data_IF_724259369940
#
_entry.id   IF_724259369940
#
_cell.length_a   1.000
_cell.length_b   1.000
_cell.length_c   1.000
_cell.angle_alpha   90.00
_cell.angle_beta   90.00
_cell.angle_gamma   90.00
#
_symmetry.space_group_name_H-M   'P 1'
#
loop_
_entity.id
_entity.type
_entity.pdbx_description
1 polymer ?
#
# COMPACT_ATOMS: atom_id res chain seq x y z
N UNK A 1 -25.68 -3.13 -5.91
CA UNK A 1 -25.29 -4.58 -5.47
C UNK A 1 -24.11 -3.92 -5.84
N UNK A 2 -23.50 -2.65 -5.37
CA UNK A 2 -22.28 -2.54 -5.67
C UNK A 2 -20.85 -2.61 -4.17
N UNK A 3 -21.37 -2.70 -3.45
CA UNK A 3 -20.23 -2.30 -2.49
C UNK A 3 -19.55 -3.21 -2.09
N UNK A 4 -20.02 -4.56 -2.23
CA UNK A 4 -19.43 -5.96 -1.88
C UNK A 4 -17.89 -6.53 -2.98
N UNK A 5 -18.25 -5.84 -4.32
CA UNK A 5 -17.16 -6.26 -5.03
C UNK A 5 -15.92 -5.60 -4.74
N UNK A 6 -16.67 -4.26 -4.66
CA UNK A 6 -15.04 -3.21 -4.24
C UNK A 6 -14.21 -3.45 -3.05
N UNK A 7 -15.07 -4.12 -1.86
CA UNK A 7 -14.29 -4.51 -0.73
C UNK A 7 -13.10 -5.81 -1.09
N UNK A 8 -13.61 -6.64 -1.97
CA UNK A 8 -13.14 -7.82 -2.07
C UNK A 8 -11.89 -7.34 -3.07
N UNK A 9 -11.83 -6.91 -3.95
CA UNK A 9 -10.39 -6.17 -4.72
C UNK A 9 -9.99 -5.77 -3.75
N UNK A 10 -10.45 -4.60 -3.11
CA UNK A 10 -9.05 -3.98 -1.94
C UNK A 10 -8.40 -4.78 -1.02
N UNK A 11 -9.24 -6.50 -0.74
CA UNK A 11 -8.29 -7.02 0.27
C UNK A 11 -7.60 -7.92 -0.60
N UNK A 12 -7.62 -8.47 -1.64
CA UNK A 12 -6.67 -9.36 -2.64
C UNK A 12 -5.88 -7.92 -2.83
N UNK A 13 -5.64 -6.64 -3.06
CA UNK A 13 -4.66 -5.75 -3.51
C UNK A 13 -3.90 -5.65 -2.27
N UNK A 14 -4.55 -5.84 -1.21
CA UNK A 14 -3.59 -5.73 0.17
C UNK A 14 -3.14 -7.11 0.38
N UNK A 15 -3.37 -8.21 0.75
CA UNK A 15 -2.89 -9.52 0.65
C UNK A 15 -1.88 -9.84 -0.33
N UNK A 16 -1.74 -9.30 -1.77
CA UNK A 16 -0.59 -9.31 -2.38
C UNK A 16 0.46 -8.10 -3.04
N UNK A 17 -0.20 -7.23 -1.78
CA UNK A 17 1.03 -6.27 -1.45
C UNK A 17 2.21 -6.20 -0.44
N UNK A 18 3.40 -6.98 -1.29
CA UNK A 18 4.42 -7.12 -0.19
C UNK A 18 4.99 -5.75 0.09
N UNK A 19 5.13 -5.06 1.55
CA UNK A 19 5.79 -4.35 2.03
C UNK A 19 7.20 -3.82 1.67
N UNK A 20 7.46 -2.74 0.64
CA UNK A 20 8.92 -2.38 0.28
C UNK A 20 8.79 -2.75 -1.23
N UNK A 21 7.81 -3.45 -1.58
CA UNK A 21 8.13 -3.69 -3.06
C UNK A 21 7.54 -2.19 -3.84
N UNK A 22 7.41 -2.47 -5.31
CA UNK A 22 6.97 -1.39 -6.13
C UNK A 22 5.74 -1.75 -5.80
N UNK A 23 4.63 -0.77 -6.29
CA UNK A 23 3.06 -0.90 -6.41
C UNK A 23 3.09 -1.86 -7.62
N UNK A 24 3.59 -1.82 -8.46
CA UNK A 24 3.54 -2.56 -9.64
C UNK A 24 4.83 -3.70 -9.68
N UNK A 25 4.85 -4.92 -10.10
CA UNK A 25 5.75 -5.80 -9.91
C UNK A 25 6.73 -5.68 -10.86
N UNK A 26 8.05 -5.57 -10.54
CA UNK A 26 9.24 -5.22 -10.90
C UNK A 26 10.17 -6.95 -11.00
N UNK A 27 11.02 -6.67 -12.31
CA UNK A 27 11.53 -8.56 -12.27
C UNK A 27 12.40 -8.39 -11.51
N UNK A 28 12.73 -7.84 -10.41
CA UNK A 28 13.54 -8.35 -9.03
C UNK A 28 13.33 -6.78 -7.82
N UNK A 29 14.24 -6.77 -7.00
CA UNK A 29 13.38 -5.75 -5.89
C UNK A 29 14.52 -4.61 -6.77
N UNK A 30 14.28 -3.52 -6.55
CA UNK A 30 15.10 -2.14 -7.34
C UNK A 30 16.57 -2.19 -6.89
N UNK A 31 16.77 -2.20 -5.77
CA UNK A 31 18.45 -2.61 -4.95
C UNK A 31 19.16 -3.56 -6.07
N UNK A 32 18.49 -4.59 -6.45
CA UNK A 32 19.02 -5.97 -7.12
C UNK A 32 19.17 -5.37 -8.32
N UNK A 33 19.01 -4.61 -9.16
CA UNK A 33 18.88 -4.03 -10.48
C UNK A 33 19.82 -2.97 -11.12
N UNK A 34 20.34 -3.51 -12.28
CA UNK A 34 21.11 -2.08 -12.87
C UNK A 34 20.08 -1.06 -12.61
N UNK A 35 20.90 0.49 -12.33
CA UNK A 35 20.50 1.56 -12.75
C UNK A 35 19.57 1.76 -14.20
N UNK A 36 19.67 1.21 -15.46
CA UNK A 36 19.30 1.45 -16.23
C UNK A 36 17.43 0.17 -16.74
N UNK A 37 17.97 -0.66 -16.07
CA UNK A 37 17.03 -1.43 -15.87
C UNK A 37 15.73 -1.19 -14.72
N UNK A 38 16.48 -0.14 -14.37
CA UNK A 38 15.22 0.66 -12.65
C UNK A 38 14.73 1.57 -13.89
N UNK A 39 15.36 2.59 -14.27
CA UNK A 39 15.01 3.73 -15.37
C UNK A 39 14.09 2.99 -16.83
N UNK A 40 14.27 1.78 -17.06
CA UNK A 40 13.19 1.36 -17.79
C UNK A 40 11.78 0.57 -17.36
N UNK A 41 12.16 -0.07 -16.35
CA UNK A 41 11.21 -0.76 -15.47
C UNK A 41 10.22 0.47 -14.99
N UNK A 42 10.47 1.28 -14.35
CA UNK A 42 10.13 2.48 -13.88
C UNK A 42 9.35 3.48 -14.68
N UNK A 43 10.17 3.46 -15.76
CA UNK A 43 9.34 4.62 -17.01
C UNK A 43 9.50 5.94 -16.72
N UNK A 44 11.01 6.35 -16.09
CA UNK A 44 11.05 7.31 -15.78
C UNK A 44 12.70 7.39 -15.55
N UNK A 45 13.14 8.98 -15.95
CA UNK A 45 14.21 9.31 -16.40
C UNK A 45 15.29 10.02 -15.24
N UNK A 46 16.26 9.29 -15.27
CA UNK A 46 17.42 9.22 -13.89
C UNK A 46 18.06 10.42 -13.43
N UNK A 47 17.75 11.78 -14.92
CA UNK A 47 18.44 12.83 -14.73
C UNK A 47 17.50 13.90 -14.28
N UNK A 48 16.38 13.78 -14.58
CA UNK A 48 15.29 15.14 -14.81
C UNK A 48 13.78 14.06 -13.67
N UNK A 49 13.90 13.20 -13.62
CA UNK A 49 12.72 12.14 -12.60
C UNK A 49 11.32 12.29 -13.78
N UNK A 50 10.41 12.27 -12.64
CA UNK A 50 8.93 12.25 -13.66
C UNK A 50 8.86 13.87 -14.26
N UNK A 51 7.80 13.56 -15.20
CA UNK A 51 6.91 15.00 -15.74
C UNK A 51 5.86 15.30 -14.85
N UNK A 52 5.68 16.51 -14.90
CA UNK A 52 4.07 16.38 -13.78
C UNK A 52 3.08 15.89 -14.35
N UNK A 53 2.67 15.41 -15.18
CA UNK A 53 1.72 15.05 -16.00
C UNK A 53 1.60 13.39 -15.60
N UNK A 54 2.92 12.64 -15.69
CA UNK A 54 3.20 11.07 -15.02
C UNK A 54 2.96 11.60 -13.54
N UNK A 55 3.09 12.10 -12.87
CA UNK A 55 3.22 12.10 -11.48
C UNK A 55 1.60 12.46 -11.35
N UNK A 56 1.10 12.81 -12.01
CA UNK A 56 -0.27 13.41 -11.39
C UNK A 56 -1.13 11.84 -11.35
N UNK A 57 -0.54 11.41 -12.65
CA UNK A 57 -1.48 10.44 -13.20
C UNK A 57 -1.10 8.85 -12.21
N UNK A 58 0.54 8.98 -11.39
CA UNK A 58 0.66 8.21 -10.46
C UNK A 58 0.07 8.50 -9.54
N UNK A 59 0.10 9.86 -8.92
CA UNK A 59 -0.99 10.32 -7.81
C UNK A 59 -2.28 9.84 -7.57
N UNK A 60 -3.25 10.06 -9.02
CA UNK A 60 -4.41 9.05 -9.16
C UNK A 60 -4.22 7.79 -8.91
N UNK A 61 -4.03 6.69 -9.19
CA UNK A 61 -3.85 5.56 -9.26
C UNK A 61 -3.31 4.59 -8.63
N UNK A 62 -1.99 5.04 -7.71
CA UNK A 62 -1.34 4.54 -6.00
C UNK A 62 -2.20 5.29 -4.92
N UNK A 63 -2.75 6.66 -4.82
CA UNK A 63 -2.63 7.64 -3.88
C UNK A 63 -1.71 8.56 -3.35
N UNK A 64 -2.16 9.00 -2.26
CA UNK A 64 -1.04 9.60 -1.33
C UNK A 64 -0.08 8.65 -0.62
N UNK A 65 1.21 8.84 -0.83
CA UNK A 65 2.10 7.70 -0.23
C UNK A 65 2.12 8.52 1.11
N UNK A 66 1.15 8.06 2.03
CA UNK A 66 0.72 8.37 3.57
C UNK A 66 0.44 6.96 4.35
N UNK A 67 1.21 6.97 5.12
CA UNK A 67 0.15 5.35 6.54
C UNK A 67 -1.50 6.09 6.07
N UNK A 68 -2.10 5.13 6.02
CA UNK A 68 -3.34 4.89 5.84
C UNK A 68 -3.95 5.17 7.47
N UNK A 69 -5.48 5.76 7.26
CA UNK A 69 -5.61 6.04 9.08
C UNK A 69 -5.61 4.41 9.73
N UNK A 70 -4.88 4.50 10.92
CA UNK A 70 -4.89 3.78 11.42
C UNK A 70 -6.35 3.50 12.05
N UNK A 71 -7.26 2.27 12.22
CA UNK A 71 -7.76 2.02 12.73
C UNK A 71 -7.83 2.56 14.51
N UNK A 72 -8.32 4.27 14.59
CA UNK A 72 -8.26 3.96 16.30
C UNK A 72 -8.92 2.63 17.44
N UNK A 73 -7.97 2.85 18.07
CA UNK A 73 -8.22 1.62 18.73
C UNK A 73 -9.75 2.16 19.82
N UNK A 74 -10.72 1.54 19.51
CA UNK A 74 -11.63 1.15 20.15
C UNK A 74 -11.94 1.17 21.81
N UNK A 75 -11.59 2.56 22.44
CA UNK A 75 -11.34 2.09 24.31
C UNK A 75 -12.50 1.38 24.59
N UNK A 76 -13.44 1.22 24.65
CA UNK A 76 -14.40 0.29 25.18
C UNK A 76 -14.80 -1.08 25.12
N UNK A 77 -14.14 -1.66 23.43
CA UNK A 77 -13.48 -2.53 23.46
C UNK A 77 -12.64 -3.20 23.64
N UNK A 78 -11.19 -2.83 24.59
CA UNK A 78 -10.32 -2.70 25.12
C UNK A 78 -10.73 -3.16 26.72
N UNK A 79 -11.85 -2.34 27.19
CA UNK A 79 -12.39 -2.30 28.25
C UNK A 79 -13.09 -3.81 28.75
N UNK A 80 -13.85 -4.08 27.52
CA UNK A 80 -14.87 -5.31 27.54
C UNK A 80 -13.97 -6.30 27.49
N UNK A 81 -13.02 -6.54 26.66
CA UNK A 81 -11.59 -7.35 26.82
C UNK A 81 -10.94 -7.94 28.03
N UNK A 82 -10.63 -6.51 28.66
CA UNK A 82 -10.00 -6.57 30.05
C UNK A 82 -10.94 -7.46 31.39
N UNK A 83 -12.18 -7.16 31.22
CA UNK A 83 -13.28 -7.45 31.69
C UNK A 83 -13.63 -9.03 31.25
N UNK A 84 -13.70 -9.10 30.61
CA UNK A 84 -13.64 -11.11 29.98
C UNK A 84 -12.44 -12.05 30.45
N UNK A 85 -11.32 -11.16 30.33
CA UNK A 85 -10.36 -11.51 30.78
C UNK A 85 -9.74 -12.34 32.43
N UNK A 86 -10.08 -11.15 33.17
CA UNK A 86 -10.17 -11.01 34.24
C UNK A 86 -11.39 -12.29 34.97
N UNK A 87 -12.61 -12.43 33.91
CA UNK A 87 -13.62 -13.40 34.56
C UNK A 87 -13.25 -14.93 34.02
N UNK A 88 -12.94 -14.80 33.22
CA UNK A 88 -12.03 -16.53 33.01
C UNK A 88 -11.05 -16.92 33.30
N UNK A 89 -10.17 -16.84 33.98
CA UNK A 89 -8.54 -17.24 34.96
C UNK A 89 -9.01 -17.76 36.13
#
# INVERSE_FOLDING_TARGET
MGQGKQQEEQQERLQAHVSGQANKPMSAPAHALSYADVERELQVDHEVGLTPDEAKTRLDVYGRNEFGEQAGVQPFKILLGQIANALTL
#
